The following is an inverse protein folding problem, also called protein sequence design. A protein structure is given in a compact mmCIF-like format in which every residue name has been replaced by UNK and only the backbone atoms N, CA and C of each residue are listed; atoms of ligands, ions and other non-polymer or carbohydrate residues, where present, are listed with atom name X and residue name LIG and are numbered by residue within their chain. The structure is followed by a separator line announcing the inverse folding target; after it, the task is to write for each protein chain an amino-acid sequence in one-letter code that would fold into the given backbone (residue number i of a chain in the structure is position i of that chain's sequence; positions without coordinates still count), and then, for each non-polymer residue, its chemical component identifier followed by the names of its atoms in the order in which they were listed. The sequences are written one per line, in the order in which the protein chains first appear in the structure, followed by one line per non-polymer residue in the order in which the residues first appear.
data_IF_341169895136
#
_entry.id   IF_341169895136
#
_cell.length_a   1.000
_cell.length_b   1.000
_cell.length_c   1.000
_cell.angle_alpha   90.00
_cell.angle_beta   90.00
_cell.angle_gamma   90.00
#
_symmetry.space_group_name_H-M   'P 1'
#
loop_
_entity.id
_entity.type
_entity.pdbx_description
1 polymer ?
#
# COMPACT_ATOMS: atom_id res chain seq x y z
N UNK A 1 -0.88 34.38 -9.29
CA UNK A 1 -0.05 33.06 -9.26
C UNK A 1 -1.10 32.13 -8.44
N UNK A 2 -1.34 31.37 -9.32
CA UNK A 2 -2.27 30.10 -9.12
C UNK A 2 -1.42 28.91 -8.83
N UNK A 3 -2.06 28.54 -7.56
CA UNK A 3 -1.67 27.32 -7.31
C UNK A 3 -1.73 26.23 -7.91
N UNK A 4 -0.80 26.03 -8.38
CA UNK A 4 -0.52 25.05 -9.63
C UNK A 4 0.29 23.55 -8.75
N UNK A 5 1.06 23.68 -7.39
CA UNK A 5 1.69 23.13 -6.43
C UNK A 5 0.77 22.03 -5.62
N UNK A 6 -0.56 22.52 -5.70
CA UNK A 6 -1.41 21.50 -4.96
C UNK A 6 -2.17 20.56 -5.83
N UNK A 7 -2.29 20.85 -7.40
CA UNK A 7 -2.81 20.03 -8.33
C UNK A 7 -1.98 18.90 -8.84
N UNK A 8 -0.74 19.44 -8.88
CA UNK A 8 0.52 18.69 -9.51
C UNK A 8 0.87 17.60 -8.52
N UNK A 9 0.59 18.02 -6.95
CA UNK A 9 1.01 16.94 -5.84
C UNK A 9 -0.08 15.82 -5.94
N UNK A 10 -1.73 16.19 -6.01
CA UNK A 10 -2.34 15.32 -6.16
C UNK A 10 -2.67 14.72 -7.16
N UNK A 11 -2.35 14.94 -8.37
CA UNK A 11 -2.36 14.26 -9.86
C UNK A 11 -1.45 13.24 -9.62
N UNK A 12 -0.13 13.43 -8.96
CA UNK A 12 0.99 13.01 -9.17
C UNK A 12 0.60 11.74 -7.93
N UNK A 13 0.35 12.16 -6.62
CA UNK A 13 -0.16 11.16 -6.08
C UNK A 13 -1.06 9.93 -6.33
N UNK A 14 -2.04 10.07 -6.58
CA UNK A 14 -3.01 9.50 -7.54
C UNK A 14 -2.50 8.79 -8.61
N UNK A 15 -1.65 9.01 -9.40
CA UNK A 15 -0.84 8.05 -10.39
C UNK A 15 0.24 7.22 -9.34
N UNK A 16 0.80 7.28 -8.45
CA UNK A 16 1.68 6.73 -7.55
C UNK A 16 0.71 5.88 -7.05
N UNK A 17 -0.16 6.00 -6.44
CA UNK A 17 -1.11 5.06 -5.71
C UNK A 17 -1.74 4.24 -6.92
N UNK A 18 -2.27 4.58 -8.03
CA UNK A 18 -2.39 3.56 -9.19
C UNK A 18 -1.64 2.59 -9.51
N UNK A 19 0.06 3.04 -9.43
CA UNK A 19 0.68 1.83 -9.51
C UNK A 19 1.15 1.05 -8.56
N UNK A 20 1.95 1.54 -7.52
CA UNK A 20 1.39 1.03 -5.92
C UNK A 20 0.06 0.08 -5.89
N UNK A 21 -1.09 0.33 -6.18
CA UNK A 21 -2.19 -1.02 -6.09
C UNK A 21 -1.65 -2.27 -7.44
N UNK A 22 -1.43 -1.73 -8.60
CA UNK A 22 -1.07 -2.45 -9.54
C UNK A 22 0.08 -3.25 -8.74
N UNK A 23 1.24 -3.21 -8.22
CA UNK A 23 2.08 -3.59 -8.08
C UNK A 23 1.94 -4.60 -6.62
N UNK A 24 0.98 -4.22 -6.41
CA UNK A 24 0.18 -5.20 -4.38
C UNK A 24 -0.40 -6.26 -5.00
N UNK A 25 -1.11 -6.12 -6.21
CA UNK A 25 -2.31 -7.03 -6.85
C UNK A 25 -1.28 -8.31 -7.47
N UNK A 26 -0.31 -7.71 -7.76
CA UNK A 26 1.02 -7.98 -8.63
C UNK A 26 1.51 -9.55 -7.82
N UNK A 27 2.12 -8.62 -6.67
CA UNK A 27 3.14 -9.29 -5.17
C UNK A 27 1.90 -10.44 -4.74
N UNK A 28 0.39 -10.04 -4.66
CA UNK A 28 -0.68 -10.80 -3.89
C UNK A 28 -1.21 -12.25 -4.49
N UNK A 29 -0.52 -12.00 -6.31
CA UNK A 29 -1.20 -12.81 -6.96
C UNK A 29 0.47 -14.36 -7.22
N UNK A 30 1.22 -13.64 -7.27
CA UNK A 30 2.72 -14.17 -7.11
C UNK A 30 2.62 -15.03 -5.99
N UNK A 31 2.52 -14.57 -4.39
CA UNK A 31 2.59 -15.15 -3.26
C UNK A 31 1.37 -16.12 -3.27
N UNK A 32 0.06 -15.69 -3.49
CA UNK A 32 -0.54 -16.70 -4.05
C UNK A 32 -0.52 -17.97 -4.52
N UNK A 33 0.24 -17.86 -5.67
CA UNK A 33 0.63 -18.82 -6.67
C UNK A 33 1.38 -19.63 -5.37
N UNK A 34 2.15 -19.23 -5.35
CA UNK A 34 3.71 -19.83 -4.50
C UNK A 34 2.80 -20.91 -3.30
N UNK A 35 2.21 -20.18 -2.30
CA UNK A 35 1.55 -20.97 -1.38
C UNK A 35 0.81 -22.04 -1.69
N UNK A 36 -0.36 -21.94 -2.73
CA UNK A 36 -0.96 -22.59 -3.14
C UNK A 36 0.42 -23.84 -3.56
N UNK A 37 1.00 -23.76 -4.35
CA UNK A 37 2.14 -25.01 -4.76
C UNK A 37 2.59 -25.16 -3.46
N UNK A 38 2.84 -24.70 -2.73
CA UNK A 38 3.79 -25.29 -1.61
C UNK A 38 2.64 -26.13 -0.55
N UNK A 39 1.33 -26.02 -0.25
CA UNK A 39 0.01 -26.50 0.19
C UNK A 39 0.22 -27.69 -0.27
N UNK A 40 0.07 -28.03 -2.37
CA UNK A 40 -0.46 -29.14 -2.82
C UNK A 40 -1.74 -29.39 -3.38
N UNK A 41 -2.15 -28.09 -3.42
CA UNK A 41 -3.25 -27.18 -3.71
C UNK A 41 -3.25 -26.32 -4.71
N UNK A 42 -4.65 -26.82 -5.91
CA UNK A 42 -4.63 -25.96 -6.97
C UNK A 42 -5.44 -24.31 -6.68
N UNK A 43 -4.76 -23.19 -7.17
CA UNK A 43 -5.47 -22.22 -6.68
C UNK A 43 -6.44 -21.76 -7.80
N UNK A 44 -7.65 -21.20 -7.46
CA UNK A 44 -9.06 -21.59 -8.43
C UNK A 44 -8.92 -19.68 -8.50
N UNK A 45 -10.17 -19.85 -8.80
CA UNK A 45 -10.91 -18.38 -8.76
C UNK A 45 -11.27 -17.28 -7.81
N UNK A 46 -10.34 -16.08 -8.08
CA UNK A 46 -10.77 -14.93 -7.38
C UNK A 46 -12.13 -14.76 -7.43
N UNK A 47 -12.58 -14.61 -5.55
CA UNK A 47 -13.43 -14.66 -4.48
C UNK A 47 -14.00 -13.09 -4.31
N UNK A 48 -12.50 -12.64 -3.70
CA UNK A 48 -12.61 -11.01 -3.20
C UNK A 48 -10.89 -10.16 -3.25
N UNK A 49 -11.87 -9.18 -3.62
CA UNK A 49 -10.34 -8.03 -3.86
C UNK A 49 -10.74 -7.11 -3.29
N UNK A 50 -9.84 -6.61 -1.81
CA UNK A 50 -10.07 -5.89 -0.41
C UNK A 50 -8.74 -4.85 -0.53
N UNK A 51 -9.00 -3.88 -1.06
CA UNK A 51 -8.21 -2.41 -1.00
C UNK A 51 -8.00 -1.65 0.45
N UNK A 52 -7.02 -1.80 1.33
CA UNK A 52 -7.01 -0.77 1.92
C UNK A 52 -5.00 -0.16 2.02
N UNK A 53 -5.89 1.64 2.01
CA UNK A 53 -4.97 2.62 1.74
C UNK A 53 -4.66 3.39 3.12
N UNK A 54 -4.22 3.54 3.37
CA UNK A 54 -3.95 4.61 4.37
C UNK A 54 -3.49 6.17 3.78
N UNK A 55 -4.14 6.67 3.99
CA UNK A 55 -3.94 8.48 3.69
C UNK A 55 -2.87 8.91 4.53
N UNK A 56 -1.73 9.29 3.79
CA UNK A 56 -0.80 9.55 5.04
C UNK A 56 -0.69 10.64 6.04
N UNK A 57 -0.82 10.03 6.88
CA UNK A 57 -0.49 10.82 7.90
C UNK A 57 0.31 12.05 8.35
N UNK A 58 -0.49 13.25 8.18
CA UNK A 58 0.29 14.55 8.23
C UNK A 58 1.13 14.17 9.74
N UNK A 59 2.62 14.05 9.38
CA UNK A 59 3.79 13.82 10.72
C UNK A 59 3.64 15.01 10.85
N UNK A 60 3.04 15.95 11.50
CA UNK A 60 3.48 17.04 12.78
C UNK A 60 4.25 16.34 13.33
N UNK A 61 5.54 16.82 13.10
CA UNK A 61 6.45 16.70 14.54
C UNK A 61 6.45 17.11 15.77
N UNK A 62 5.34 16.96 16.05
CA UNK A 62 5.10 17.86 17.87
C UNK A 62 5.88 16.49 18.74
N UNK A 63 6.53 17.24 19.09
CA UNK A 63 7.73 16.48 20.27
C UNK A 63 6.56 16.35 21.64
N UNK A 64 6.12 15.10 21.53
CA UNK A 64 5.38 14.62 22.34
C UNK A 64 5.92 13.08 22.99
N UNK A 65 6.43 13.00 24.19
CA UNK A 65 6.84 12.04 24.70
C UNK A 65 5.65 10.58 24.69
N UNK A 66 6.17 9.52 24.46
CA UNK A 66 5.92 8.47 24.34
C UNK A 66 6.26 6.95 23.73
N UNK A 67 7.11 5.97 24.53
CA UNK A 67 8.22 5.44 24.23
C UNK A 67 8.29 4.18 23.47
N UNK A 68 9.44 3.29 23.15
CA UNK A 68 9.40 2.23 22.51
C UNK A 68 10.03 2.46 21.18
N UNK A 69 11.36 1.95 20.31
CA UNK A 69 11.22 1.31 19.33
C UNK A 69 11.11 1.53 17.77
N UNK A 70 12.08 2.21 16.78
CA UNK A 70 12.08 2.14 15.70
C UNK A 70 11.55 3.77 15.37
N UNK A 71 12.00 4.88 15.48
CA UNK A 71 11.77 6.11 14.62
C UNK A 71 11.97 5.08 12.89
N UNK A 72 10.92 5.63 12.79
CA UNK A 72 11.15 5.75 10.41
C UNK A 72 11.91 7.20 10.50
N UNK A 73 13.01 6.81 9.97
CA UNK A 73 13.87 7.66 9.22
C UNK A 73 13.07 8.47 8.04
N UNK A 74 11.98 9.06 8.13
CA UNK A 74 11.56 9.85 6.89
C UNK A 74 11.48 11.10 7.39
N UNK A 75 12.72 11.55 6.09
CA UNK A 75 13.26 12.81 6.30
C UNK A 75 11.51 14.09 6.06
N UNK A 76 11.38 14.80 7.04
CA UNK A 76 10.74 15.94 6.89
C UNK A 76 10.32 16.73 5.55
N UNK A 77 9.54 16.32 4.46
CA UNK A 77 9.53 16.15 3.55
C UNK A 77 8.97 15.12 2.51
N UNK A 78 8.86 13.72 2.81
CA UNK A 78 8.33 12.50 1.88
C UNK A 78 7.06 11.96 2.74
N UNK A 79 5.94 12.02 1.83
CA UNK A 79 4.82 11.67 1.95
C UNK A 79 4.69 10.85 1.43
N UNK A 80 4.59 9.29 2.26
CA UNK A 80 4.48 7.96 2.57
C UNK A 80 3.04 7.15 2.09
N UNK A 81 3.02 6.78 1.03
CA UNK A 81 1.69 6.29 1.07
C UNK A 81 1.56 4.58 1.03
N UNK A 82 0.84 3.78 1.77
CA UNK A 82 1.25 2.52 1.81
C UNK A 82 -0.46 2.08 0.96
N UNK A 83 -0.03 0.94 0.55
CA UNK A 83 -1.26 0.40 0.02
C UNK A 83 -1.35 -1.21 -0.03
N UNK A 84 -1.96 -1.86 0.81
CA UNK A 84 -2.40 -3.10 0.90
C UNK A 84 -3.60 -3.50 0.58
N UNK A 85 -3.33 -4.78 -0.66
CA UNK A 85 -4.51 -5.15 -1.09
C UNK A 85 -4.06 -6.99 -0.83
N UNK A 86 -5.70 -7.31 -0.50
CA UNK A 86 -5.96 -8.73 0.18
C UNK A 86 -6.88 -9.67 -0.94
N UNK A 87 -6.22 -10.40 -1.66
CA UNK A 87 -6.94 -11.29 -2.28
C UNK A 87 -7.18 -12.28 -1.99
N UNK A 88 -8.46 -12.90 -2.00
CA UNK A 88 -9.17 -14.31 -1.68
C UNK A 88 -9.44 -15.13 -2.67
N UNK A 89 -9.07 -16.44 -2.85
CA UNK A 89 -9.31 -17.25 -3.84
C UNK A 89 -9.92 -18.88 -3.42
N UNK A 90 -10.63 -19.37 -4.34
CA UNK A 90 -11.02 -20.75 -3.98
C UNK A 90 -9.64 -21.59 -3.96
N UNK A 91 -9.91 -22.62 -3.10
CA UNK A 91 -8.64 -23.62 -3.32
C UNK A 91 -9.39 -25.08 -3.64
N UNK A 92 -8.49 -25.81 -3.97
CA UNK A 92 -9.23 -27.35 -4.42
C UNK A 92 -8.12 -28.14 -4.55
#
# INVERSE_FOLDING_TARGET
NEINDVSFTVEDMDKTLADARSDAIKKAKEKAKQMASDAGVSLGRLVSITEYSQSPDQYYGLGGKGGGDIAPSVQPGSLQTTVNVTLTYAVS
#
